data_IF_793004945294
#
_entry.id   IF_793004945294
#
_cell.length_a   1.000
_cell.length_b   1.000
_cell.length_c   1.000
_cell.angle_alpha   90.00
_cell.angle_beta   90.00
_cell.angle_gamma   90.00
#
_symmetry.space_group_name_H-M   'P 1'
#
loop_
_entity.id
_entity.type
_entity.pdbx_description
1 polymer ?
#
# COMPACT_ATOMS: atom_id res chain seq x y z
N UNK A 1 -13.15 1.95 -15.52
CA UNK A 1 -13.61 2.50 -14.12
C UNK A 1 -11.95 2.52 -13.36
N UNK A 2 -10.81 2.11 -13.95
CA UNK A 2 -9.89 1.91 -12.92
C UNK A 2 -8.90 3.09 -13.09
N UNK A 3 -8.82 4.17 -14.08
CA UNK A 3 -7.73 5.15 -13.62
C UNK A 3 -7.76 5.96 -12.69
N UNK A 4 -8.96 5.85 -12.16
CA UNK A 4 -9.34 7.05 -11.04
C UNK A 4 -8.90 6.61 -9.29
N UNK A 5 -8.93 5.44 -9.32
CA UNK A 5 -8.84 4.76 -8.36
C UNK A 5 -6.89 4.43 -7.94
N UNK A 6 -6.49 3.96 -8.94
CA UNK A 6 -5.02 4.24 -9.42
C UNK A 6 -4.20 5.27 -8.91
N UNK A 7 -5.02 6.49 -9.29
CA UNK A 7 -4.43 7.78 -8.75
C UNK A 7 -4.58 8.25 -7.02
N UNK A 8 -5.39 7.63 -6.69
CA UNK A 8 -5.81 7.71 -5.06
C UNK A 8 -4.26 7.43 -4.54
N UNK A 9 -4.11 6.03 -4.34
CA UNK A 9 -2.96 5.51 -3.89
C UNK A 9 -1.50 6.01 -3.85
N UNK A 10 -1.86 6.89 -5.40
CA UNK A 10 -0.27 7.43 -5.51
C UNK A 10 -0.26 8.83 -4.99
N UNK A 11 -1.21 9.36 -5.04
CA UNK A 11 -1.45 10.57 -4.31
C UNK A 11 -1.63 10.65 -2.42
N UNK A 12 -2.11 9.53 -2.01
CA UNK A 12 -1.81 9.05 -1.05
C UNK A 12 -0.09 9.11 -0.62
N UNK A 13 0.68 7.58 -0.89
CA UNK A 13 1.83 8.35 -0.72
C UNK A 13 3.02 9.21 -0.90
N UNK A 14 2.78 10.18 -2.03
CA UNK A 14 3.49 10.91 -2.36
C UNK A 14 3.06 12.61 -1.05
N UNK A 15 1.58 12.38 -0.58
CA UNK A 15 1.15 13.16 0.22
C UNK A 15 1.63 12.79 1.60
N UNK A 16 1.57 11.73 1.82
CA UNK A 16 1.81 11.12 3.39
C UNK A 16 3.39 10.73 3.90
N UNK A 17 4.32 10.25 2.47
CA UNK A 17 5.54 10.42 2.28
C UNK A 17 6.31 12.06 2.22
N UNK A 18 5.58 13.31 1.12
CA UNK A 18 5.97 14.65 2.07
C UNK A 18 6.20 14.93 3.18
N UNK A 19 4.87 14.42 3.58
CA UNK A 19 4.72 15.00 5.24
C UNK A 19 5.14 14.62 6.50
N UNK A 20 5.78 13.12 6.30
CA UNK A 20 6.55 12.98 7.09
C UNK A 20 8.07 12.91 7.02
N UNK A 21 8.29 13.17 5.36
CA UNK A 21 10.02 14.34 5.58
C UNK A 21 9.85 15.67 6.34
N UNK A 22 8.90 16.59 5.69
CA UNK A 22 8.40 17.49 6.77
C UNK A 22 8.18 18.09 7.79
N UNK A 23 7.84 16.70 8.60
CA UNK A 23 7.64 16.61 9.84
C UNK A 23 8.89 16.27 11.03
N UNK A 24 9.49 14.93 10.76
CA UNK A 24 10.86 14.67 10.94
C UNK A 24 12.17 15.19 10.29
N UNK A 25 11.67 16.97 9.40
CA UNK A 25 13.34 16.67 9.01
C UNK A 25 13.70 15.60 8.31
N UNK A 26 13.57 14.86 7.90
CA UNK A 26 14.71 13.63 7.22
C UNK A 26 14.03 12.93 6.07
N UNK A 27 15.26 13.60 5.29
CA UNK A 27 14.73 12.73 3.47
C UNK A 27 14.50 11.87 3.66
N UNK A 28 15.68 10.82 4.26
CA UNK A 28 15.60 9.47 4.08
C UNK A 28 14.62 8.96 4.45
N UNK A 29 14.47 9.04 5.57
CA UNK A 29 12.38 8.55 5.97
C UNK A 29 12.07 8.90 5.38
N UNK A 30 11.49 9.73 4.68
CA UNK A 30 10.46 10.50 3.51
C UNK A 30 10.94 9.42 2.14
N UNK A 31 12.01 9.32 1.43
CA UNK A 31 12.32 8.69 0.57
C UNK A 31 12.39 7.29 0.66
N UNK A 32 12.50 6.58 1.66
CA UNK A 32 12.71 5.04 2.19
C UNK A 32 11.00 4.97 2.45
N UNK A 33 10.26 5.33 2.98
CA UNK A 33 8.94 5.33 3.00
C UNK A 33 8.24 5.41 1.86
N UNK A 34 8.65 6.48 0.82
CA UNK A 34 7.94 5.99 -0.94
C UNK A 34 8.35 5.11 -1.15
N UNK A 35 9.62 4.82 -1.65
CA UNK A 35 10.48 3.68 -2.11
C UNK A 35 9.83 2.42 -1.51
N UNK A 36 9.34 2.39 -0.41
CA UNK A 36 8.65 0.66 0.17
C UNK A 36 7.29 0.94 -0.33
N UNK A 37 6.53 2.05 -0.29
CA UNK A 37 5.21 1.87 -0.32
C UNK A 37 4.94 2.14 -1.82
N UNK A 38 5.40 2.95 -2.36
CA UNK A 38 5.22 2.80 -4.44
C UNK A 38 5.35 1.42 -4.52
N UNK A 39 6.91 0.46 -3.93
CA UNK A 39 6.75 -0.57 -4.50
C UNK A 39 5.78 -1.53 -4.18
N UNK A 40 5.41 -1.89 -3.17
CA UNK A 40 4.30 -2.30 -2.73
C UNK A 40 3.02 -2.07 -3.51
N UNK A 41 2.77 -0.98 -3.60
CA UNK A 41 1.85 0.15 -4.68
C UNK A 41 1.74 -0.83 -5.84
N UNK A 42 2.86 -0.75 -6.53
CA UNK A 42 3.08 -1.27 -7.95
C UNK A 42 3.05 -2.82 -8.06
N UNK A 43 3.59 -3.34 -6.80
CA UNK A 43 3.18 -5.16 -7.04
C UNK A 43 1.84 -5.44 -7.20
N UNK A 44 0.80 -4.54 -6.04
CA UNK A 44 -0.58 -4.95 -5.97
C UNK A 44 -1.25 -4.63 -7.41
N UNK A 45 -0.72 -2.96 -8.17
CA UNK A 45 -1.29 -2.95 -9.89
C UNK A 45 -0.66 -4.60 -10.71
N UNK A 46 0.20 -4.73 -10.46
CA UNK A 46 1.35 -5.93 -11.19
C UNK A 46 0.50 -7.42 -11.46
N UNK A 47 -0.15 -7.67 -9.64
CA UNK A 47 -0.75 -8.31 -9.08
C UNK A 47 -2.22 -8.55 -9.51
N UNK A 48 -3.25 -7.14 -9.58
CA UNK A 48 -4.56 -7.44 -9.71
C UNK A 48 -4.43 -6.71 -11.40
N UNK A 49 -3.67 -6.27 -12.15
CA UNK A 49 -4.13 -5.68 -13.77
C UNK A 49 -4.53 -6.79 -14.11
N UNK A 50 -4.43 -8.42 -14.55
CA UNK A 50 -4.89 -9.20 -14.90
C UNK A 50 -6.33 -9.67 -14.50
N UNK A 51 -6.58 -9.77 -13.44
CA UNK A 51 -7.93 -10.34 -12.76
C UNK A 51 -8.56 -8.83 -12.83
N UNK A 52 -8.12 -7.70 -12.96
CA UNK A 52 -9.22 -6.50 -13.12
C UNK A 52 -9.47 -6.53 -14.85
N UNK A 53 -8.75 -7.00 -15.48
CA UNK A 53 -9.26 -7.45 -16.99
C UNK A 53 -9.94 -8.65 -17.54
N UNK A 54 -9.58 -9.19 -16.75
CA UNK A 54 -10.48 -10.81 -16.61
C UNK A 54 -11.65 -10.76 -16.35
N UNK A 55 -11.99 -9.75 -15.66
CA UNK A 55 -13.72 -9.48 -14.49
C UNK A 55 -13.34 -11.11 -13.22
N UNK A 56 -12.04 -11.53 -13.19
CA UNK A 56 -12.33 -12.68 -12.74
C UNK A 56 -12.22 -12.29 -11.16
N UNK A 57 -12.93 -13.39 -10.35
CA UNK A 57 -13.59 -13.05 -8.82
C UNK A 57 -12.73 -13.57 -8.08
N UNK A 58 -11.97 -14.65 -8.60
CA UNK A 58 -10.20 -15.01 -7.59
C UNK A 58 -9.79 -14.46 -7.55
N UNK A 59 -9.61 -13.26 -6.66
CA UNK A 59 -8.56 -12.34 -5.97
C UNK A 59 -7.90 -12.54 -4.80
N UNK A 60 -9.10 -13.53 -4.16
CA UNK A 60 -8.32 -13.72 -2.81
C UNK A 60 -7.42 -14.22 -2.59
N UNK A 61 -6.51 -15.04 -3.62
CA UNK A 61 -4.91 -15.53 -3.50
C UNK A 61 -4.16 -14.44 -3.70
N UNK A 62 -4.35 -13.37 -4.92
CA UNK A 62 -3.19 -12.38 -4.71
C UNK A 62 -3.43 -11.34 -3.52
N UNK A 63 -4.76 -11.07 -2.87
CA UNK A 63 -4.91 -10.53 -2.11
C UNK A 63 -4.02 -10.79 -0.89
N UNK A 64 -4.42 -12.42 -0.54
CA UNK A 64 -3.76 -12.87 0.87
C UNK A 64 -2.25 -12.63 0.72
N UNK A 65 -1.86 -13.31 -0.91
CA UNK A 65 -0.43 -12.96 -1.13
C UNK A 65 0.50 -11.55 -0.73
N UNK A 66 -0.42 -10.61 -1.10
CA UNK A 66 -0.22 -9.16 -1.13
C UNK A 66 -0.01 -8.60 0.34
N UNK A 67 -1.14 -9.08 1.08
CA UNK A 67 -1.30 -8.71 2.65
C UNK A 67 -0.13 -9.02 3.00
N UNK A 68 0.88 -10.65 2.95
CA UNK A 68 1.67 -11.11 3.97
C UNK A 68 2.72 -10.68 3.24
N UNK A 69 2.76 -10.31 2.19
CA UNK A 69 4.52 -9.81 1.71
C UNK A 69 4.32 -8.55 2.19
N UNK A 70 3.40 -7.30 2.61
CA UNK A 70 3.02 -6.23 3.33
C UNK A 70 3.77 -6.49 4.44
N UNK A 71 2.42 -7.22 5.38
CA UNK A 71 3.16 -7.79 6.51
C UNK A 71 4.84 -8.20 6.92
N UNK A 72 5.59 -9.07 6.00
CA UNK A 72 6.23 -9.32 6.18
C UNK A 72 7.34 -8.02 6.03
N UNK A 73 7.42 -7.18 5.01
CA UNK A 73 8.16 -5.98 4.96
C UNK A 73 8.06 -4.85 6.39
N UNK A 74 7.15 -4.95 6.82
CA UNK A 74 6.66 -4.09 8.53
C UNK A 74 7.24 -4.73 9.12
N UNK A 75 7.03 -6.10 9.51
CA UNK A 75 8.40 -6.68 10.30
C UNK A 75 9.67 -6.28 10.08
N UNK A 76 10.52 -6.82 8.69
CA UNK A 76 11.80 -5.98 8.51
C UNK A 76 11.91 -5.00 9.23
N UNK A 77 11.05 -4.08 8.73
CA UNK A 77 11.55 -2.82 8.49
C UNK A 77 11.13 -2.41 10.10
N UNK A 78 10.53 -2.75 10.99
CA UNK A 78 10.33 -2.61 12.88
C UNK A 78 11.54 -3.38 13.31
N UNK A 79 11.86 -4.12 12.80
CA UNK A 79 13.52 -5.49 13.16
C UNK A 79 14.41 -4.44 12.65
N UNK A 80 14.91 -3.32 11.66
CA UNK A 80 15.70 -2.26 11.60
C UNK A 80 15.44 -1.05 12.46
N UNK A 81 14.47 -0.95 12.41
CA UNK A 81 14.10 0.30 13.34
C UNK A 81 14.53 0.46 14.99
N UNK A 82 14.35 -1.16 15.38
CA UNK A 82 14.61 -1.32 16.66
C UNK A 82 16.16 -1.27 16.95
N UNK A 83 16.38 -2.16 16.04
CA UNK A 83 18.25 -2.60 15.84
C UNK A 83 18.93 -0.62 15.64
N UNK A 84 18.43 0.41 15.07
CA UNK A 84 19.29 0.97 14.86
C UNK A 84 18.81 2.37 15.85
N UNK A 85 18.00 1.69 16.71
CA UNK A 85 17.19 2.93 18.06
C UNK A 85 16.74 4.31 17.28
N UNK A 86 16.10 4.37 16.34
CA UNK A 86 15.59 5.32 15.46
C UNK A 86 14.47 5.53 16.57
N UNK A 87 13.63 6.90 16.71
CA UNK A 87 12.58 7.18 17.35
C UNK A 87 11.77 6.60 16.98
N UNK A 88 10.44 6.00 18.09
CA UNK A 88 9.57 5.26 17.99
C UNK A 88 8.25 6.83 16.94
N UNK A 89 8.08 7.43 17.03
CA UNK A 89 7.11 8.56 16.29
C UNK A 89 7.75 8.23 14.50
N UNK A 90 9.01 8.34 13.99
CA UNK A 90 9.35 8.05 13.00
C UNK A 90 8.60 6.59 12.77
N UNK A 91 8.90 5.22 13.57
CA UNK A 91 8.54 3.92 13.00
C UNK A 91 6.82 4.28 12.71
N UNK A 92 5.98 5.08 13.87
CA UNK A 92 4.71 5.08 14.03
C UNK A 92 4.43 5.86 12.58
N UNK A 93 4.64 7.44 12.00
CA UNK A 93 4.58 7.55 11.50
C UNK A 93 4.63 7.06 9.69
N UNK A 94 5.71 6.59 9.63
CA UNK A 94 6.18 5.28 8.68
C UNK A 94 5.27 3.93 8.36
N UNK A 95 4.73 4.02 9.78
CA UNK A 95 3.70 2.31 9.71
C UNK A 95 1.57 3.18 9.82
N UNK A 96 1.94 5.01 9.84
CA UNK A 96 0.24 5.25 9.36
C UNK A 96 0.06 5.30 7.74
N UNK A 97 1.42 5.29 7.12
CA UNK A 97 1.08 5.70 5.75
C UNK A 97 0.89 4.30 5.11
N UNK A 98 1.40 3.25 5.77
CA UNK A 98 1.87 1.80 5.39
C UNK A 98 -0.18 1.54 5.30
N UNK A 99 -0.61 1.32 6.88
CA UNK A 99 -2.27 1.52 7.36
C UNK A 99 -2.95 2.18 6.33
N UNK A 100 -2.85 3.44 5.85
CA UNK A 100 -4.06 4.08 4.69
C UNK A 100 -3.57 3.90 3.58
N UNK A 101 -2.51 3.19 2.99
CA UNK A 101 -1.98 2.48 1.50
C UNK A 101 -3.12 0.62 1.75
N UNK A 102 -2.95 0.01 2.72
CA UNK A 102 -3.21 -0.96 2.96
C UNK A 102 -5.16 -1.08 2.97
N UNK A 103 -5.65 0.40 3.05
CA UNK A 103 -7.23 0.44 3.48
C UNK A 103 -7.27 0.73 1.94
N UNK A 104 -6.91 1.39 1.33
CA UNK A 104 -7.03 1.80 0.07
C UNK A 104 -7.26 1.01 -0.88
N UNK A 105 -6.14 -0.14 -1.13
CA UNK A 105 -6.28 -1.01 -1.22
C UNK A 105 -7.49 -2.79 -1.25
N UNK A 106 -7.92 -2.25 -0.58
CA UNK A 106 -8.90 -3.50 0.14
C UNK A 106 -10.05 -2.89 -0.07
N UNK A 107 -10.28 -1.25 0.34
CA UNK A 107 -11.90 -0.60 -0.69
C UNK A 107 -11.58 -0.89 -2.12
N UNK A 108 -10.97 -0.88 -2.68
CA UNK A 108 -10.58 -1.27 -4.11
C UNK A 108 -11.02 -2.29 -4.87
N UNK A 109 -10.39 -3.08 -3.83
CA UNK A 109 -10.74 -4.94 -3.90
C UNK A 109 -12.27 -5.13 -3.68
N UNK A 110 -12.60 -4.41 -2.56
CA UNK A 110 -14.25 -4.67 -2.47
C UNK A 110 -14.87 -4.23 -3.09
N UNK A 111 -14.68 -3.14 -3.76
CA UNK A 111 -15.17 -2.47 -5.07
C UNK A 111 -15.16 -3.07 -6.64
N UNK A 112 -14.41 -3.14 -6.70
CA UNK A 112 -14.21 -4.33 -7.56
C UNK A 112 -14.84 -5.89 -7.59
N UNK A 113 -14.74 -5.93 -6.79
CA UNK A 113 -15.58 -7.57 -6.38
C UNK A 113 -17.23 -7.20 -6.48
N UNK A 114 -17.84 -5.96 -5.99
CA UNK A 114 -19.08 -5.60 -6.05
C UNK A 114 -19.48 -5.58 -7.85
N UNK A 115 -18.88 -4.70 -8.32
CA UNK A 115 -18.34 -4.82 -10.08
C UNK A 115 -18.61 -5.94 -10.77
N UNK A 116 -18.19 -6.74 -10.04
CA UNK A 116 -17.90 -8.30 -11.48
C UNK A 116 -19.50 -8.85 -11.03
N UNK A 117 -20.02 -9.20 -9.66
CA UNK A 117 -20.85 -9.56 -8.77
C UNK A 117 -22.22 -8.91 -9.36
N UNK A 118 -22.43 -7.72 -9.71
CA UNK A 118 -23.35 -6.85 -10.46
C UNK A 118 -23.55 -7.08 -12.07
N UNK A 119 -22.07 -7.72 -12.42
CA UNK A 119 -22.25 -7.69 -14.22
C UNK A 119 -22.71 -9.15 -14.81
N UNK A 120 -22.67 -10.14 -13.18
CA UNK A 120 -23.47 -11.34 -13.94
C UNK A 120 -24.55 -11.66 -13.33
N UNK A 121 -25.66 -10.58 -12.89
CA UNK A 121 -27.13 -10.93 -12.47
C UNK A 121 -27.40 -9.68 -14.38
#
# INVERSE_FOLDING_TARGET
MTKRRFISGFCWIAGCCTALWYYFDDVFLGLTAFGVNASLYAIYLLLFIKPYRENNSDILKPSLLLITLQLLVFFIATGVFWYWEFPFARLLGAVMVFFGLLVLQVLEQIAFLKSVEKSQE
#
